data_IF_981834795874
#
_entry.id   IF_981834795874
#
_cell.length_a   1.000
_cell.length_b   1.000
_cell.length_c   1.000
_cell.angle_alpha   90.00
_cell.angle_beta   90.00
_cell.angle_gamma   90.00
#
_symmetry.space_group_name_H-M   'P 1'
#
loop_
_entity.id
_entity.type
_entity.pdbx_description
1 polymer ?
#
# COMPACT_ATOMS: atom_id res chain seq x y z
N UNK A 1 -10.55 4.70 24.16
CA UNK A 1 -9.81 4.68 22.79
C UNK A 1 -10.94 4.04 21.93
N UNK A 2 -11.35 4.48 20.88
CA UNK A 2 -12.54 3.90 20.44
C UNK A 2 -12.11 2.96 19.04
N UNK A 3 -12.70 2.52 18.74
CA UNK A 3 -12.60 1.12 17.81
C UNK A 3 -12.68 2.02 16.27
N UNK A 4 -12.03 2.23 15.47
CA UNK A 4 -12.17 2.96 13.96
C UNK A 4 -12.58 1.66 13.24
N UNK A 5 -13.92 1.38 12.76
CA UNK A 5 -14.12 0.37 11.74
C UNK A 5 -13.78 0.69 10.50
N UNK A 6 -13.72 -0.01 9.59
CA UNK A 6 -13.33 0.83 8.23
C UNK A 6 -13.50 -0.01 7.46
N UNK A 7 -14.37 0.33 6.68
CA UNK A 7 -15.31 -1.20 5.44
C UNK A 7 -13.69 -1.10 4.52
N UNK A 8 -14.20 -2.48 3.96
CA UNK A 8 -13.12 -2.80 2.73
C UNK A 8 -12.36 -1.99 1.81
N UNK A 9 -13.56 -0.84 1.41
CA UNK A 9 -13.22 0.19 0.57
C UNK A 9 -12.44 1.46 1.27
N UNK A 10 -12.30 1.67 2.39
CA UNK A 10 -11.93 2.64 3.32
C UNK A 10 -10.51 1.79 3.62
N UNK A 11 -10.34 0.68 3.99
CA UNK A 11 -9.13 0.08 4.23
C UNK A 11 -8.21 -0.19 2.80
N UNK A 12 -8.88 -0.11 1.53
CA UNK A 12 -7.65 -0.34 0.57
C UNK A 12 -6.71 1.03 0.49
N UNK A 13 -7.90 2.23 0.28
CA UNK A 13 -7.34 2.97 0.57
C UNK A 13 -6.53 3.72 1.57
N UNK A 14 -6.81 3.57 2.66
CA UNK A 14 -5.78 3.93 3.95
C UNK A 14 -4.34 2.67 3.65
N UNK A 15 -4.54 1.47 3.00
CA UNK A 15 -3.29 0.66 3.18
C UNK A 15 -2.49 0.98 2.12
N UNK A 16 -3.16 2.10 0.87
CA UNK A 16 -2.36 2.35 -0.15
C UNK A 16 -1.84 3.78 0.46
N UNK A 17 -2.60 4.46 0.98
CA UNK A 17 -1.46 5.76 1.62
C UNK A 17 -0.66 5.59 2.64
N UNK A 18 -0.62 4.59 3.19
CA UNK A 18 0.02 3.96 4.66
C UNK A 18 1.30 3.93 3.68
N UNK A 19 1.18 2.56 2.74
CA UNK A 19 1.94 2.29 2.19
C UNK A 19 3.26 3.28 1.41
N UNK A 20 2.40 4.01 0.68
CA UNK A 20 3.29 5.45 -0.13
C UNK A 20 3.89 5.90 0.92
N UNK A 21 3.43 6.72 1.67
CA UNK A 21 3.87 7.43 3.15
C UNK A 21 5.10 6.87 3.94
N UNK A 22 4.95 5.65 3.99
CA UNK A 22 6.48 4.65 4.47
C UNK A 22 7.70 4.67 3.33
N UNK A 23 7.09 4.48 2.07
CA UNK A 23 8.20 4.54 1.12
C UNK A 23 8.34 5.78 0.76
N UNK A 24 8.26 6.85 0.76
CA UNK A 24 8.20 8.53 0.76
C UNK A 24 9.52 8.68 2.02
N UNK A 25 8.99 8.17 3.58
CA UNK A 25 9.51 8.46 4.47
C UNK A 25 10.90 8.04 4.47
N UNK A 26 11.11 6.88 4.18
CA UNK A 26 12.60 5.95 3.67
C UNK A 26 13.01 6.20 2.41
N UNK A 27 12.76 7.61 1.92
CA UNK A 27 13.89 7.58 0.65
C UNK A 27 13.24 6.78 -0.83
N UNK A 28 12.56 5.54 -0.56
CA UNK A 28 12.60 5.09 -1.25
C UNK A 28 11.98 5.30 -2.37
N UNK A 29 12.13 5.03 -3.90
CA UNK A 29 11.88 4.86 -4.99
C UNK A 29 10.54 3.69 -4.86
N UNK A 30 9.65 3.58 -5.97
CA UNK A 30 9.00 3.13 -6.00
C UNK A 30 9.59 1.46 -6.71
N UNK A 31 10.28 1.30 -7.68
CA UNK A 31 11.08 0.44 -7.94
C UNK A 31 12.05 -0.26 -6.59
N UNK A 32 12.80 0.55 -5.72
CA UNK A 32 13.22 -0.18 -4.30
C UNK A 32 12.30 -1.08 -3.80
N UNK A 33 10.94 -0.47 -3.52
CA UNK A 33 10.23 -1.19 -2.42
C UNK A 33 9.86 -2.65 -3.42
N UNK A 34 9.52 -2.39 -4.56
CA UNK A 34 8.68 -3.57 -5.39
C UNK A 34 9.80 -4.43 -5.32
N UNK A 35 10.84 -4.40 -5.68
CA UNK A 35 12.23 -5.56 -5.38
C UNK A 35 12.42 -6.17 -3.62
N UNK A 36 12.58 -5.06 -2.99
CA UNK A 36 12.61 -5.79 -1.57
C UNK A 36 11.00 -6.38 -1.05
N UNK A 37 9.77 -6.06 -1.70
CA UNK A 37 8.80 -6.94 -0.99
C UNK A 37 8.32 -7.37 -2.35
N UNK A 38 9.27 -8.50 -3.39
CA UNK A 38 9.29 -9.52 -4.10
C UNK A 38 7.93 -9.15 -5.03
N UNK A 39 7.63 -7.80 -5.47
CA UNK A 39 6.45 -7.81 -6.32
C UNK A 39 7.00 -7.14 -7.55
N UNK A 40 5.98 -7.15 -8.73
CA UNK A 40 6.24 -6.50 -9.85
C UNK A 40 6.23 -4.66 -9.56
N UNK A 41 6.88 -3.64 -10.31
CA UNK A 41 6.63 -2.68 -10.10
C UNK A 41 5.53 -2.30 -10.51
N UNK A 42 4.78 -2.67 -11.75
CA UNK A 42 3.58 -2.19 -12.07
C UNK A 42 2.78 -2.81 -11.11
N UNK A 43 3.15 -3.75 -10.16
CA UNK A 43 1.85 -4.58 -9.33
C UNK A 43 1.80 -3.10 -8.10
N UNK A 44 2.64 -2.98 -7.51
CA UNK A 44 3.35 -1.98 -6.50
C UNK A 44 2.42 -0.25 -7.37
N UNK A 45 2.68 0.34 -8.52
CA UNK A 45 2.25 1.20 -8.57
C UNK A 45 0.57 1.33 -8.91
N UNK A 46 0.06 -0.16 -9.33
CA UNK A 46 -1.41 -0.04 -9.24
C UNK A 46 -1.92 0.08 -7.87
N UNK A 47 -1.20 -0.71 -7.13
CA UNK A 47 -1.61 -1.14 -5.63
C UNK A 47 -1.32 0.45 -4.83
N UNK A 48 -0.39 1.45 -4.92
CA UNK A 48 -0.22 2.81 -4.33
C UNK A 48 -1.46 3.41 -5.01
N UNK A 49 -1.28 3.25 -6.59
CA UNK A 49 -2.85 4.77 -6.86
C UNK A 49 -3.90 3.92 -6.38
N UNK A 50 -4.32 3.24 -6.10
CA UNK A 50 -5.55 2.28 -6.22
C UNK A 50 -6.22 1.68 -5.13
N UNK A 51 -5.22 1.08 -4.35
CA UNK A 51 -5.38 0.26 -3.39
C UNK A 51 -6.03 -0.91 -3.18
N UNK A 52 -6.17 -1.11 -4.95
CA UNK A 52 -6.36 -2.77 -5.40
C UNK A 52 -5.59 -3.90 -5.27
N UNK A 53 -5.65 -4.80 -3.96
CA UNK A 53 -5.45 -5.69 -3.73
C UNK A 53 -6.12 -6.87 -2.73
N UNK A 54 -5.52 -8.18 -2.88
CA UNK A 54 -6.33 -8.94 -1.62
C UNK A 54 -5.86 -8.73 -0.38
N UNK A 55 -6.31 -8.86 0.20
CA UNK A 55 -6.05 -9.54 1.81
C UNK A 55 -6.05 -10.57 2.24
N UNK A 56 -4.80 -11.52 2.12
CA UNK A 56 -4.75 -13.14 2.70
C UNK A 56 -5.01 -12.67 4.65
N UNK A 57 -5.40 -13.57 4.93
CA UNK A 57 -6.04 -13.52 6.37
C UNK A 57 -5.71 -15.06 6.95
#
# INVERSE_FOLDING_TARGET
MALQLHGPEELRTVLASRTRGLRLLAGWKQSALATRSGVSLPTLRRFERSGKASLDT
#
